data_IF_075146365775
#
_entry.id   IF_075146365775
#
_cell.length_a   1.000
_cell.length_b   1.000
_cell.length_c   1.000
_cell.angle_alpha   90.00
_cell.angle_beta   90.00
_cell.angle_gamma   90.00
#
_symmetry.space_group_name_H-M   'P 1'
#
loop_
_entity.id
_entity.type
_entity.pdbx_description
1 polymer ?
#
# COMPACT_ATOMS: atom_id res chain seq x y z
N UNK A 1 -16.64 35.79 -43.74
CA UNK A 1 -15.74 36.04 -42.97
C UNK A 1 -15.49 34.46 -41.57
N UNK A 2 -14.79 33.55 -42.22
CA UNK A 2 -15.02 32.27 -40.81
C UNK A 2 -14.54 32.63 -39.34
N UNK A 3 -15.90 32.86 -38.94
CA UNK A 3 -15.72 33.28 -37.38
C UNK A 3 -15.21 32.48 -36.27
N UNK A 4 -13.71 33.39 -36.22
CA UNK A 4 -12.08 32.72 -35.44
C UNK A 4 -13.10 32.71 -33.99
N UNK A 5 -13.38 32.05 -33.51
CA UNK A 5 -14.13 32.22 -32.20
C UNK A 5 -14.08 31.27 -31.14
N UNK A 6 -13.06 30.05 -31.75
CA UNK A 6 -12.89 28.97 -30.62
C UNK A 6 -12.05 29.58 -29.53
N UNK A 7 -12.66 30.55 -28.76
CA UNK A 7 -12.31 30.76 -27.55
C UNK A 7 -12.61 29.62 -26.49
N UNK A 8 -11.70 29.00 -25.95
CA UNK A 8 -11.67 27.83 -25.07
C UNK A 8 -12.71 27.85 -24.27
N UNK A 9 -14.18 27.12 -24.75
CA UNK A 9 -14.94 27.51 -23.82
C UNK A 9 -15.12 26.74 -22.30
N UNK A 10 -16.16 27.15 -21.12
CA UNK A 10 -15.78 26.23 -20.05
C UNK A 10 -15.14 24.71 -20.95
N UNK A 11 -16.10 24.12 -21.74
CA UNK A 11 -16.06 23.01 -22.46
C UNK A 11 -14.54 22.45 -22.41
N UNK A 12 -13.66 23.53 -23.22
CA UNK A 12 -12.31 23.35 -23.39
C UNK A 12 -11.63 23.41 -22.07
N UNK A 13 -11.91 23.93 -20.93
CA UNK A 13 -11.09 23.68 -19.45
C UNK A 13 -11.27 22.30 -18.84
N UNK A 14 -12.55 22.11 -18.80
CA UNK A 14 -13.29 20.94 -18.23
C UNK A 14 -12.45 20.22 -18.98
N UNK A 15 -12.59 19.45 -20.65
CA UNK A 15 -11.92 18.07 -21.24
C UNK A 15 -9.98 18.76 -20.80
N UNK A 16 -9.72 19.66 -20.90
CA UNK A 16 -7.93 20.27 -20.05
C UNK A 16 -7.64 19.20 -18.76
N UNK A 17 -8.78 19.63 -17.72
CA UNK A 17 -8.85 19.43 -16.86
C UNK A 17 -8.74 17.25 -16.72
N UNK A 18 -9.79 17.47 -17.25
CA UNK A 18 -10.36 16.04 -17.01
C UNK A 18 -9.28 15.26 -17.83
N UNK A 19 -8.67 15.39 -18.90
CA UNK A 19 -7.40 14.64 -19.59
C UNK A 19 -5.97 14.97 -18.48
N UNK A 20 -6.06 15.84 -17.83
CA UNK A 20 -4.45 16.13 -17.14
C UNK A 20 -4.73 15.12 -15.41
N UNK A 21 -5.64 15.12 -15.16
CA UNK A 21 -5.81 14.03 -13.95
C UNK A 21 -6.49 12.75 -14.33
N UNK A 22 -6.59 12.51 -15.45
CA UNK A 22 -6.77 10.77 -16.45
C UNK A 22 -5.81 10.79 -16.11
N UNK A 23 -4.78 11.63 -16.65
CA UNK A 23 -3.13 11.08 -16.69
C UNK A 23 -2.38 10.61 -14.99
N UNK A 24 -2.45 11.61 -14.43
CA UNK A 24 -2.02 11.74 -12.56
C UNK A 24 -3.07 10.40 -12.41
N UNK A 25 -3.95 9.88 -12.82
CA UNK A 25 -4.91 8.72 -12.01
C UNK A 25 -4.19 7.92 -12.83
N UNK A 26 -4.19 7.78 -14.23
CA UNK A 26 -3.38 6.29 -14.50
C UNK A 26 -2.01 6.15 -14.12
N UNK A 27 -0.93 7.43 -13.60
CA UNK A 27 0.56 7.07 -13.24
C UNK A 27 0.53 6.41 -11.91
N UNK A 28 -0.62 7.17 -11.14
CA UNK A 28 -1.34 6.51 -9.63
C UNK A 28 -0.97 5.12 -9.56
N UNK A 29 -1.93 4.66 -10.54
CA UNK A 29 -2.69 3.28 -10.87
C UNK A 29 -1.43 2.21 -11.13
N UNK A 30 -0.77 2.56 -11.89
CA UNK A 30 0.07 1.80 -12.30
C UNK A 30 1.50 1.96 -11.17
N UNK A 31 1.65 3.08 -10.28
CA UNK A 31 2.60 3.31 -9.20
C UNK A 31 1.80 2.04 -8.00
N UNK A 32 0.53 2.21 -8.24
CA UNK A 32 -0.24 0.82 -7.03
C UNK A 32 -0.12 -0.06 -7.58
N UNK A 33 -0.29 -0.48 -8.42
CA UNK A 33 0.03 -1.71 -9.54
C UNK A 33 1.26 -2.65 -9.34
N UNK A 34 2.11 -1.51 -9.40
CA UNK A 34 3.36 -1.94 -9.07
C UNK A 34 3.86 -2.29 -7.67
N UNK A 35 3.61 -1.57 -7.07
CA UNK A 35 3.31 -1.58 -5.56
C UNK A 35 2.39 -2.41 -5.00
N UNK A 36 1.55 -3.09 -6.11
CA UNK A 36 1.11 -3.99 -5.33
C UNK A 36 1.43 -5.52 -5.68
N UNK A 37 2.50 -5.39 -7.00
CA UNK A 37 2.99 -6.89 -7.40
C UNK A 37 4.15 -6.85 -6.55
N UNK A 38 4.64 -6.05 -6.42
CA UNK A 38 6.16 -5.94 -5.30
C UNK A 38 5.77 -6.15 -3.84
N UNK A 39 4.38 -6.13 -3.59
CA UNK A 39 3.91 -6.08 -2.31
C UNK A 39 3.01 -8.17 -1.90
N UNK A 40 3.69 -8.88 -2.44
CA UNK A 40 3.62 -10.24 -2.44
C UNK A 40 2.52 -10.53 -1.54
N UNK A 41 1.39 -10.67 -1.54
CA UNK A 41 0.28 -10.53 -1.18
C UNK A 41 0.48 -12.24 0.10
N UNK A 42 0.93 -11.69 1.07
CA UNK A 42 1.34 -12.67 2.35
C UNK A 42 0.30 -12.41 3.01
N UNK A 43 -1.21 -12.84 2.16
CA UNK A 43 -2.55 -13.09 3.30
C UNK A 43 -2.23 -13.75 4.53
N UNK A 44 -1.42 -14.74 4.53
CA UNK A 44 -1.67 -15.10 6.11
C UNK A 44 0.56 -14.91 6.91
N UNK A 45 0.87 -14.21 5.39
CA UNK A 45 2.86 -13.83 6.15
C UNK A 45 3.09 -12.66 6.45
N UNK A 46 2.46 -11.57 6.03
CA UNK A 46 2.26 -10.36 6.70
C UNK A 46 1.88 -10.01 8.08
N UNK A 47 0.35 -10.68 8.64
CA UNK A 47 -0.30 -10.47 10.13
C UNK A 47 0.91 -11.52 10.95
N UNK A 48 1.25 -12.66 10.01
CA UNK A 48 2.61 -13.67 11.43
C UNK A 48 4.36 -12.58 11.03
N UNK A 49 4.74 -11.67 10.73
CA UNK A 49 5.46 -10.81 10.38
C UNK A 49 5.36 -9.62 11.64
N UNK A 50 3.77 -8.56 11.22
CA UNK A 50 3.21 -7.73 11.85
C UNK A 50 3.12 -8.45 13.73
N UNK A 51 3.05 -10.14 14.23
CA UNK A 51 2.79 -10.39 15.28
C UNK A 51 4.14 -10.66 15.36
N UNK A 52 5.50 -11.15 15.06
CA UNK A 52 6.61 -11.25 15.25
C UNK A 52 7.30 -10.26 15.80
N UNK A 53 6.98 -9.03 15.21
CA UNK A 53 7.50 -7.76 15.55
C UNK A 53 7.07 -7.35 16.77
N UNK A 54 5.56 -7.00 16.79
CA UNK A 54 5.35 -7.22 17.98
C UNK A 54 6.02 -7.35 19.15
N UNK A 55 5.89 -8.99 19.04
CA UNK A 55 6.46 -9.63 20.47
C UNK A 55 7.69 -9.39 20.25
N UNK A 56 9.07 -8.83 19.48
CA UNK A 56 10.05 -8.34 19.96
C UNK A 56 10.43 -6.86 20.24
N UNK A 57 9.08 -6.27 20.04
CA UNK A 57 9.07 -4.65 20.56
C UNK A 57 8.78 -5.16 21.95
N UNK A 58 8.01 -6.01 22.40
CA UNK A 58 7.59 -6.16 23.96
C UNK A 58 8.96 -6.94 24.71
N UNK A 59 9.59 -7.56 24.05
CA UNK A 59 10.88 -8.48 24.29
C UNK A 59 12.03 -7.38 24.90
N UNK A 60 11.93 -6.33 24.03
CA UNK A 60 12.95 -5.29 24.03
C UNK A 60 12.85 -4.52 25.53
N UNK A 61 11.75 -4.01 25.84
CA UNK A 61 10.52 -3.51 26.56
C UNK A 61 11.14 -4.44 27.92
N UNK A 62 11.01 -5.72 27.97
CA UNK A 62 11.59 -6.42 28.89
C UNK A 62 9.95 -7.01 29.91
N UNK A 63 9.31 -6.34 28.88
CA UNK A 63 7.52 -6.79 29.26
C UNK A 63 7.53 -8.46 28.99
N UNK A 64 8.33 -9.08 28.71
CA UNK A 64 8.72 -10.80 28.32
C UNK A 64 9.30 -11.11 28.70
N UNK A 65 9.83 -11.87 29.37
CA UNK A 65 10.98 -12.83 29.33
C UNK A 65 11.69 -13.82 28.04
N UNK A 66 12.47 -14.61 27.73
CA UNK A 66 13.08 -15.04 26.82
C UNK A 66 12.66 -16.48 26.75
N UNK A 67 12.60 -17.31 27.72
CA UNK A 67 11.50 -18.45 27.69
C UNK A 67 9.93 -18.16 27.42
N UNK A 68 9.34 -17.51 27.68
CA UNK A 68 8.25 -16.35 27.51
C UNK A 68 8.08 -16.38 25.64
N UNK A 69 9.39 -15.74 25.10
CA UNK A 69 9.06 -14.78 23.69
C UNK A 69 9.55 -16.21 22.47
N UNK A 70 10.40 -17.26 22.97
CA UNK A 70 10.61 -18.64 22.27
C UNK A 70 9.19 -19.50 22.40
N UNK A 71 8.66 -19.52 23.48
CA UNK A 71 7.60 -20.61 23.18
C UNK A 71 6.42 -19.83 21.77
N UNK A 72 6.25 -18.19 22.51
CA UNK A 72 5.22 -17.43 21.64
C UNK A 72 5.64 -17.79 19.71
N UNK A 73 6.91 -17.47 19.78
CA UNK A 73 7.91 -17.79 18.44
C UNK A 73 7.51 -18.92 17.83
N UNK A 74 7.67 -19.92 18.45
CA UNK A 74 7.52 -21.53 18.45
C UNK A 74 6.46 -21.81 17.59
N UNK A 75 5.34 -21.27 18.76
CA UNK A 75 3.70 -21.43 17.96
C UNK A 75 3.69 -20.64 17.18
N UNK A 76 3.49 -19.45 16.74
CA UNK A 76 3.52 -18.24 15.64
C UNK A 76 4.11 -19.13 14.56
N UNK A 77 5.41 -19.75 14.23
CA UNK A 77 6.08 -20.34 13.31
C UNK A 77 5.62 -21.76 12.89
N UNK A 78 4.66 -22.95 14.19
CA UNK A 78 4.20 -23.68 14.09
C UNK A 78 2.30 -23.68 12.85
N UNK A 79 2.10 -22.85 13.30
CA UNK A 79 0.68 -22.02 12.79
C UNK A 79 0.64 -21.30 11.29
N UNK A 80 2.00 -21.59 10.97
CA UNK A 80 2.76 -20.61 9.59
C UNK A 80 2.60 -22.14 8.79
N UNK A 81 1.85 -22.66 7.68
CA UNK A 81 1.45 -23.70 6.78
C UNK A 81 2.48 -23.71 5.73
#
# INVERSE_FOLDING_TARGET
>A
MMFYGNGMGADGWVLMLLSTSALWALLIAAIVLVARSLRVPTTTGARSAAAEDVLAERFARGEIDSDDYEQRLRTLRAARP
#
